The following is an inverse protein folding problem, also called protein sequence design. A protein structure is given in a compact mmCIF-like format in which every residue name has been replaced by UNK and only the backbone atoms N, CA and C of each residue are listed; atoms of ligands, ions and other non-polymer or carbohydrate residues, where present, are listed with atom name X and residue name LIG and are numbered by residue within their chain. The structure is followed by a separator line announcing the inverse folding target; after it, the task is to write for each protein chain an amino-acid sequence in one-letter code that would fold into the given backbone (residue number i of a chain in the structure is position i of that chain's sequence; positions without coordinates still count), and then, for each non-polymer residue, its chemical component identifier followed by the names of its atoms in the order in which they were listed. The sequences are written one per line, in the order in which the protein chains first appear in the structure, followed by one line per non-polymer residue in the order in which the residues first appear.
data_IF_718987659518
#
_entry.id   IF_718987659518
#
_cell.length_a   1.000
_cell.length_b   1.000
_cell.length_c   1.000
_cell.angle_alpha   90.00
_cell.angle_beta   90.00
_cell.angle_gamma   90.00
#
_symmetry.space_group_name_H-M   'P 1'
#
loop_
_entity.id
_entity.type
_entity.pdbx_description
1 polymer ?
#
# COMPACT_ATOMS: atom_id res chain seq x y z
N UNK A 1 2.31 1.17 5.66
CA UNK A 1 2.71 -0.45 5.78
C UNK A 1 2.88 -1.72 4.83
N UNK A 2 3.99 -2.08 4.74
CA UNK A 2 4.35 -3.04 3.15
C UNK A 2 4.30 -4.63 4.22
N UNK A 3 3.63 -5.40 3.54
CA UNK A 3 3.22 -6.73 4.08
C UNK A 3 3.67 -7.86 2.83
N UNK A 4 4.86 -8.59 3.04
CA UNK A 4 5.39 -9.51 2.37
C UNK A 4 4.64 -10.99 2.77
N UNK A 5 4.13 -12.11 1.97
CA UNK A 5 4.07 -12.74 2.22
C UNK A 5 5.63 -13.94 2.20
N UNK A 6 5.62 -14.22 3.07
CA UNK A 6 6.97 -15.15 3.66
C UNK A 6 6.47 -17.02 2.94
N UNK A 7 6.99 -16.99 1.98
CA UNK A 7 6.93 -18.51 0.95
C UNK A 7 7.91 -19.35 2.15
N UNK A 8 7.50 -19.60 3.54
CA UNK A 8 8.40 -21.01 3.46
C UNK A 8 7.92 -22.61 3.07
N UNK A 9 8.71 -23.02 2.25
CA UNK A 9 8.46 -23.97 1.65
C UNK A 9 9.29 -24.74 1.72
N UNK A 10 9.81 -24.55 2.76
CA UNK A 10 11.67 -25.34 2.75
C UNK A 10 11.36 -26.62 3.97
N UNK A 11 11.13 -27.86 3.98
CA UNK A 11 11.06 -28.19 5.25
C UNK A 11 12.39 -29.83 5.65
N UNK A 12 12.93 -28.92 5.78
CA UNK A 12 14.24 -29.25 6.27
C UNK A 12 15.43 -28.12 7.17
N UNK A 13 15.30 -28.70 8.78
CA UNK A 13 15.72 -28.13 9.88
C UNK A 13 17.10 -27.42 9.91
N UNK A 14 17.05 -26.70 10.96
CA UNK A 14 18.12 -26.68 11.98
C UNK A 14 18.17 -25.63 12.76
N UNK A 15 18.19 -26.42 14.01
CA UNK A 15 18.14 -25.63 15.41
C UNK A 15 19.09 -24.69 15.54
N UNK A 16 18.77 -23.16 15.10
CA UNK A 16 19.68 -21.96 15.54
C UNK A 16 19.14 -21.05 14.42
N UNK A 17 18.28 -20.91 13.33
CA UNK A 17 17.75 -20.07 12.40
C UNK A 17 17.03 -19.34 12.71
N UNK A 18 17.35 -17.92 12.77
CA UNK A 18 16.60 -17.00 13.15
C UNK A 18 15.53 -16.05 11.80
N UNK A 19 15.10 -16.85 11.01
CA UNK A 19 14.60 -16.97 9.66
C UNK A 19 13.34 -16.49 9.92
N UNK A 20 13.05 -15.01 10.90
CA UNK A 20 11.96 -15.08 11.48
C UNK A 20 11.92 -13.49 9.67
N UNK A 21 10.79 -13.18 9.89
CA UNK A 21 9.90 -11.82 8.73
C UNK A 21 10.93 -10.70 9.42
N UNK A 22 11.26 -9.65 8.68
CA UNK A 22 11.68 -8.59 9.44
C UNK A 22 10.36 -7.64 9.45
N UNK A 23 10.06 -7.43 11.03
CA UNK A 23 9.18 -6.22 11.22
C UNK A 23 9.76 -4.63 11.72
N UNK A 24 9.57 -4.42 10.73
CA UNK A 24 10.23 -2.98 11.01
C UNK A 24 9.04 -1.69 11.27
N UNK A 25 9.42 -0.89 12.11
CA UNK A 25 8.56 0.78 11.88
C UNK A 25 9.88 1.54 11.76
N UNK A 26 9.56 2.62 10.93
CA UNK A 26 10.56 3.61 10.31
C UNK A 26 9.59 4.94 10.85
N UNK A 27 10.40 5.41 12.28
CA UNK A 27 9.47 6.87 12.42
C UNK A 27 10.19 7.69 11.84
N UNK A 28 9.56 8.77 11.60
CA UNK A 28 10.57 10.22 11.52
C UNK A 28 9.64 11.57 10.51
N UNK A 29 10.46 12.81 10.76
CA UNK A 29 9.52 13.90 9.84
C UNK A 29 9.08 14.05 8.87
N UNK A 30 8.81 14.66 8.11
CA UNK A 30 8.50 14.76 6.94
C UNK A 30 9.55 15.18 5.77
N UNK A 31 9.17 14.61 4.72
CA UNK A 31 10.95 14.88 3.81
C UNK A 31 11.65 13.96 3.83
N UNK A 32 11.93 13.00 5.06
CA UNK A 32 13.56 11.94 5.17
C UNK A 32 13.20 11.02 4.06
N UNK A 33 12.50 11.00 3.41
CA UNK A 33 12.51 9.88 2.32
C UNK A 33 12.16 8.72 2.71
N UNK A 34 10.97 8.73 3.68
CA UNK A 34 10.35 7.35 3.84
C UNK A 34 9.71 6.75 2.80
N UNK A 35 8.90 7.32 2.39
CA UNK A 35 8.05 7.07 0.92
C UNK A 35 9.13 6.59 0.14
N UNK A 36 10.31 7.24 -0.06
CA UNK A 36 11.24 7.07 -1.21
C UNK A 36 12.06 5.76 -0.88
N UNK A 37 11.82 5.31 0.47
CA UNK A 37 12.40 3.66 0.74
C UNK A 37 11.41 3.09 0.22
N UNK A 38 10.30 3.05 0.46
CA UNK A 38 9.05 2.36 0.27
C UNK A 38 8.81 2.05 -1.44
N UNK A 39 9.69 3.30 -2.04
CA UNK A 39 9.67 2.96 -3.49
C UNK A 39 11.01 2.13 -3.63
N UNK A 40 12.06 2.59 -3.42
CA UNK A 40 13.13 1.31 -3.57
C UNK A 40 12.99 0.09 -2.92
N UNK A 41 12.61 -0.58 -2.05
CA UNK A 41 11.55 -1.93 -1.84
C UNK A 41 11.05 -2.34 -2.55
N UNK A 42 9.77 -1.59 -3.80
CA UNK A 42 9.06 -1.90 -4.42
C UNK A 42 9.90 -2.01 -5.62
N UNK A 43 10.86 -1.41 -6.08
CA UNK A 43 11.79 -1.94 -6.94
C UNK A 43 12.91 -3.12 -6.89
N UNK A 44 13.23 -3.41 -5.63
CA UNK A 44 14.03 -4.80 -5.27
C UNK A 44 12.65 -5.92 -5.60
N UNK A 45 11.56 -5.85 -5.27
CA UNK A 45 10.82 -6.96 -5.37
C UNK A 45 10.42 -7.37 -7.11
N UNK A 46 10.57 -5.95 -7.49
CA UNK A 46 10.42 -5.49 -9.34
C UNK A 46 11.48 -6.52 -10.13
N UNK A 47 12.74 -6.05 -9.50
CA UNK A 47 13.88 -6.87 -10.24
C UNK A 47 13.86 -8.45 -9.35
N UNK A 48 13.48 -8.72 -8.61
CA UNK A 48 13.66 -10.01 -8.04
C UNK A 48 12.22 -10.62 -8.73
N UNK A 49 11.65 -10.15 -9.61
CA UNK A 49 10.26 -10.92 -9.84
C UNK A 49 9.12 -11.46 -8.93
N UNK A 50 9.40 -10.71 -7.59
CA UNK A 50 8.45 -11.53 -7.06
C UNK A 50 7.70 -10.70 -6.59
N UNK A 51 7.31 -9.53 -7.09
CA UNK A 51 5.89 -8.77 -6.68
C UNK A 51 4.53 -9.20 -6.33
N UNK A 52 4.51 -10.35 -6.76
CA UNK A 52 3.40 -11.07 -6.53
C UNK A 52 3.15 -11.63 -4.68
N UNK A 53 4.65 -11.42 -3.84
CA UNK A 53 4.62 -11.31 -2.56
C UNK A 53 4.29 -9.64 -1.96
N UNK A 54 4.35 -9.33 -2.28
CA UNK A 54 4.37 -7.73 -1.94
C UNK A 54 2.76 -6.93 -1.96
N UNK A 55 2.53 -7.10 -1.00
CA UNK A 55 1.06 -6.22 -0.85
C UNK A 55 1.79 -4.72 0.44
N UNK A 56 1.13 -3.37 -0.88
CA UNK A 56 1.71 -2.52 0.37
C UNK A 56 0.34 -1.52 0.38
N UNK A 57 0.14 -1.21 1.82
CA UNK A 57 -0.92 -0.91 2.69
C UNK A 57 -0.63 0.92 3.31
N UNK A 58 -1.95 1.36 3.43
CA UNK A 58 -1.99 3.03 4.04
C UNK A 58 -3.39 2.91 5.00
N UNK A 59 -2.72 3.31 5.53
CA UNK A 59 -3.92 4.26 6.40
C UNK A 59 -5.22 5.26 5.69
N UNK A 60 -4.92 5.92 4.60
CA UNK A 60 -5.55 6.89 4.32
C UNK A 60 -5.51 6.27 2.16
N UNK A 61 -6.80 7.07 1.73
CA UNK A 61 -6.69 6.75 0.31
C UNK A 61 -5.86 7.55 -0.37
N UNK A 62 -5.40 9.07 -0.25
CA UNK A 62 -4.40 9.60 -0.58
C UNK A 62 -2.54 9.05 -0.74
N UNK A 63 -2.47 8.28 0.57
CA UNK A 63 -1.80 7.63 1.05
C UNK A 63 -1.30 5.97 0.36
N UNK A 64 -2.44 5.55 0.34
CA UNK A 64 -2.50 4.25 -0.68
C UNK A 64 -1.96 4.60 -2.20
N UNK A 65 -2.43 6.01 -2.76
CA UNK A 65 -2.23 5.63 -4.05
C UNK A 65 -0.76 6.60 -4.01
N UNK A 66 -0.07 7.15 -2.99
CA UNK A 66 1.03 7.43 -3.36
C UNK A 66 2.35 6.60 -3.56
N UNK A 67 1.51 5.25 -2.97
CA UNK A 67 2.44 4.30 -2.59
C UNK A 67 2.33 3.09 -3.46
N UNK A 68 1.42 3.40 -4.58
CA UNK A 68 0.32 2.50 -5.57
C UNK A 68 0.09 1.28 -4.79
N UNK A 69 -0.37 1.56 -3.88
CA UNK A 69 -1.29 0.57 -2.88
C UNK A 69 -2.55 0.87 -2.71
N UNK A 70 -3.15 -0.40 -1.36
CA UNK A 70 -4.34 0.19 -1.00
C UNK A 70 -4.54 0.47 0.37
N UNK A 71 -5.95 0.71 0.75
CA UNK A 71 -5.98 0.95 2.46
C UNK A 71 -5.70 -0.17 3.01
N UNK A 72 -5.66 0.22 4.01
CA UNK A 72 -6.16 -1.34 5.12
C UNK A 72 -7.09 -2.11 5.08
N UNK A 73 -8.00 -1.10 5.23
CA UNK A 73 -9.51 -1.56 5.30
C UNK A 73 -10.16 -1.68 4.05
N UNK A 74 -9.72 -1.81 2.94
CA UNK A 74 -10.02 -1.73 1.53
C UNK A 74 -9.13 -3.82 1.40
N UNK A 75 -7.85 -3.51 2.10
CA UNK A 75 -7.58 -4.70 2.48
C UNK A 75 -7.94 -6.24 3.00
N UNK A 76 -8.84 -5.63 4.08
CA UNK A 76 -9.36 -6.74 5.00
C UNK A 76 -10.63 -6.87 4.58
N UNK A 77 -11.38 -6.23 3.66
CA UNK A 77 -12.44 -6.52 3.08
C UNK A 77 -13.87 -5.52 3.81
N UNK A 78 -13.14 -4.98 4.24
CA UNK A 78 -14.21 -3.55 4.50
C UNK A 78 -15.10 -2.91 3.18
N UNK A 79 -16.02 -3.94 2.20
CA UNK A 79 -16.71 -3.45 1.34
C UNK A 79 -17.72 -2.34 1.87
N UNK A 80 -17.55 -1.80 1.76
CA UNK A 80 -19.02 -0.54 1.77
C UNK A 80 -19.57 -0.77 -0.27
N UNK A 81 -20.29 -1.57 0.41
CA UNK A 81 -21.16 -2.04 -0.88
C UNK A 81 -21.19 -0.51 -2.13
N UNK A 82 -20.96 -0.66 -3.12
CA UNK A 82 -20.55 -0.14 -4.19
C UNK A 82 -21.80 0.83 -4.72
N UNK A 83 -22.00 1.46 -3.93
CA UNK A 83 -22.82 2.88 -4.15
C UNK A 83 -22.42 3.60 -5.21
N UNK A 84 -22.92 3.15 -5.92
CA UNK A 84 -22.72 4.26 -7.40
C UNK A 84 -21.72 5.62 -7.76
N UNK A 85 -20.55 5.56 -8.55
CA UNK A 85 -19.91 6.93 -8.50
C UNK A 85 -20.99 8.09 -9.03
N UNK A 86 -20.39 9.10 -7.53
CA UNK A 86 -21.24 10.25 -7.15
C UNK A 86 -20.79 10.73 -8.99
N UNK A 87 -21.36 11.09 -9.91
CA UNK A 87 -21.12 12.29 -11.07
C UNK A 87 -21.32 13.37 -10.83
N UNK A 88 -20.56 14.11 -9.98
CA UNK A 88 -20.20 15.69 -10.25
C UNK A 88 -21.02 16.24 -11.15
N UNK A 89 -21.95 16.75 -11.73
CA UNK A 89 -22.63 16.97 -12.64
C UNK A 89 -21.77 18.62 -12.53
N UNK A 90 -21.56 19.12 -13.56
CA UNK A 90 -20.88 20.75 -13.71
C UNK A 90 -22.39 21.85 -13.31
N UNK A 91 -22.17 22.61 -12.46
CA UNK A 91 -23.42 23.21 -12.50
C UNK A 91 -23.51 24.34 -13.02
N UNK A 92 -24.43 24.45 -13.99
CA UNK A 92 -24.58 25.77 -15.18
C UNK A 92 -24.85 26.90 -14.18
N UNK A 93 -24.67 27.38 -13.60
CA UNK A 93 -25.11 28.98 -12.59
C UNK A 93 -24.66 30.26 -12.76
N UNK A 94 -24.06 30.64 -13.79
CA UNK A 94 -23.96 32.12 -14.25
C UNK A 94 -24.24 32.64 -15.48
N UNK A 95 -25.43 32.68 -15.19
CA UNK A 95 -26.10 34.47 -16.28
C UNK A 95 -27.43 34.62 -15.50
N UNK A 96 -27.74 35.78 -14.93
CA UNK A 96 -28.23 36.44 -15.21
C UNK A 96 -28.24 37.41 -14.38
N UNK A 97 -27.25 38.96 -14.31
CA UNK A 97 -27.79 39.75 -14.11
C UNK A 97 -27.50 41.24 -14.93
N UNK A 98 -28.76 41.55 -15.03
CA UNK A 98 -29.03 43.11 -15.46
C UNK A 98 -30.45 43.57 -14.75
#
# INVERSE_FOLDING_TARGET
MIITSHLDGDSRCRTGDNNGQLIMCIPGFGGTGKSQLIRAISKYFLVTKRMQMMRKLAHTGIAAAEIGGMTIHSFLGEQRNSGKPRTIKPDDSKLEKE
#
